data_IF_887547440895
#
_entry.id   IF_887547440895
#
_cell.length_a   1.000
_cell.length_b   1.000
_cell.length_c   1.000
_cell.angle_alpha   90.00
_cell.angle_beta   90.00
_cell.angle_gamma   90.00
#
_symmetry.space_group_name_H-M   'P 1'
#
loop_
_entity.id
_entity.type
_entity.pdbx_description
1 polymer ?
#
# COMPACT_ATOMS: atom_id res chain seq x y z
N UNK A 1 12.75 -17.37 -11.22
CA UNK A 1 11.72 -18.26 -11.27
C UNK A 1 11.04 -19.04 -12.79
N UNK A 2 11.30 -17.83 -13.95
CA UNK A 2 10.91 -18.53 -15.40
C UNK A 2 11.69 -19.06 -15.73
N UNK A 3 13.04 -19.35 -15.34
CA UNK A 3 14.06 -20.16 -16.16
C UNK A 3 14.17 -21.30 -15.57
N UNK A 4 13.50 -21.32 -14.32
CA UNK A 4 13.34 -22.94 -13.45
C UNK A 4 11.86 -23.67 -14.12
N UNK A 5 11.08 -22.53 -14.60
CA UNK A 5 9.51 -23.47 -15.08
C UNK A 5 9.89 -24.20 -16.18
N UNK A 6 10.94 -23.78 -17.19
CA UNK A 6 11.54 -24.46 -18.60
C UNK A 6 12.23 -25.83 -17.83
N UNK A 7 12.44 -25.98 -16.87
CA UNK A 7 13.62 -27.15 -16.49
C UNK A 7 12.79 -28.17 -15.66
N UNK A 8 11.64 -27.68 -14.61
CA UNK A 8 10.82 -28.60 -14.30
C UNK A 8 9.40 -28.04 -13.76
N UNK A 9 8.95 -27.65 -15.23
CA UNK A 9 7.11 -27.49 -15.39
C UNK A 9 6.36 -26.14 -14.97
N UNK A 10 5.41 -26.53 -15.02
CA UNK A 10 4.29 -25.49 -14.27
C UNK A 10 4.14 -25.44 -13.19
N UNK A 11 4.62 -26.45 -12.17
CA UNK A 11 4.62 -26.82 -10.58
C UNK A 11 5.51 -27.54 -10.15
N UNK A 12 6.47 -26.31 -9.51
CA UNK A 12 7.94 -27.09 -8.68
C UNK A 12 7.60 -26.93 -7.56
N UNK A 13 8.35 -27.47 -6.53
CA UNK A 13 8.53 -27.35 -5.19
C UNK A 13 10.58 -26.30 -5.07
N UNK A 14 10.39 -25.36 -4.49
CA UNK A 14 11.75 -25.39 -3.76
C UNK A 14 11.67 -25.01 -2.19
N UNK A 15 13.17 -25.72 -1.51
CA UNK A 15 13.54 -25.32 0.00
C UNK A 15 14.07 -24.12 -0.20
N UNK A 16 13.49 -23.17 0.66
CA UNK A 16 13.71 -21.81 1.04
C UNK A 16 14.47 -21.81 2.16
N UNK A 17 15.79 -22.79 3.00
CA UNK A 17 16.38 -22.81 4.35
C UNK A 17 15.32 -23.41 5.49
N UNK A 18 14.93 -24.51 4.76
CA UNK A 18 13.85 -24.91 5.63
C UNK A 18 12.31 -24.93 5.33
N UNK A 19 12.14 -23.73 4.74
CA UNK A 19 10.62 -23.15 4.31
C UNK A 19 10.10 -24.01 2.97
N UNK A 20 9.67 -25.08 2.78
CA UNK A 20 9.13 -25.68 1.68
C UNK A 20 8.19 -24.62 1.12
N UNK A 21 8.12 -24.66 -0.07
CA UNK A 21 7.70 -23.52 -1.02
C UNK A 21 6.99 -24.21 -2.46
N UNK A 22 6.16 -24.37 -2.53
CA UNK A 22 5.11 -24.33 -3.95
C UNK A 22 5.25 -23.12 -5.31
N UNK A 23 5.73 -23.43 -6.28
CA UNK A 23 5.78 -22.39 -7.21
C UNK A 23 4.95 -22.62 -8.40
N UNK A 24 3.56 -22.19 -8.63
CA UNK A 24 3.03 -22.01 -9.45
C UNK A 24 3.11 -20.93 -10.48
N UNK A 25 3.14 -22.01 -11.28
CA UNK A 25 3.51 -20.91 -13.23
C UNK A 25 2.96 -21.24 -13.93
N UNK A 26 1.70 -20.33 -14.29
CA UNK A 26 0.87 -21.17 -15.57
C UNK A 26 -0.69 -20.63 -14.80
N UNK A 27 -1.27 -19.99 -16.14
CA UNK A 27 -2.77 -19.67 -15.71
C UNK A 27 -3.75 -20.41 -14.97
N UNK A 28 -3.70 -21.63 -15.69
CA UNK A 28 -4.54 -23.03 -15.17
C UNK A 28 -3.88 -23.52 -13.94
N UNK A 29 -2.55 -23.60 -13.39
CA UNK A 29 -2.34 -24.05 -12.01
C UNK A 29 -2.61 -22.71 -11.11
N UNK A 30 -2.41 -21.44 -11.31
CA UNK A 30 -2.51 -20.61 -10.23
C UNK A 30 -4.56 -20.24 -10.50
N UNK A 31 -5.25 -20.54 -11.14
CA UNK A 31 -6.46 -20.77 -11.16
C UNK A 31 -7.30 -21.58 -10.98
N UNK A 32 -6.55 -23.13 -10.35
CA UNK A 32 -7.39 -23.95 -9.66
C UNK A 32 -6.79 -23.73 -8.39
N UNK A 33 -5.81 -23.58 -7.86
CA UNK A 33 -5.14 -23.54 -6.93
C UNK A 33 -6.35 -22.30 -5.75
N UNK A 34 -6.46 -21.30 -6.67
CA UNK A 34 -6.45 -20.00 -5.66
C UNK A 34 -8.22 -19.77 -6.23
N UNK A 35 -8.87 -20.26 -7.01
CA UNK A 35 -10.06 -19.97 -7.47
C UNK A 35 -10.95 -21.59 -7.15
N UNK A 36 -10.63 -22.39 -7.54
CA UNK A 36 -11.31 -24.02 -7.40
C UNK A 36 -11.21 -24.26 -6.07
N UNK A 37 -10.07 -24.03 -5.98
CA UNK A 37 -9.27 -24.60 -4.34
C UNK A 37 -9.12 -23.69 -3.13
N UNK A 38 -9.44 -22.10 -3.57
CA UNK A 38 -9.60 -21.34 -2.82
C UNK A 38 -9.40 -21.33 -0.84
N UNK A 39 -10.43 -21.90 -0.79
CA UNK A 39 -10.10 -22.22 0.97
C UNK A 39 -8.93 -22.94 1.15
N UNK A 40 -8.66 -24.04 0.52
CA UNK A 40 -7.30 -24.87 1.24
C UNK A 40 -5.67 -24.20 0.85
N UNK A 41 -5.57 -23.17 -0.02
CA UNK A 41 -4.99 -22.32 -0.06
C UNK A 41 -4.92 -20.75 -0.02
N UNK A 42 -6.36 -20.60 0.60
CA UNK A 42 -6.50 -19.34 1.74
C UNK A 42 -5.59 -18.68 2.63
N UNK A 43 -4.59 -19.84 3.39
CA UNK A 43 -4.07 -19.19 4.50
C UNK A 43 -2.30 -18.63 4.30
N UNK A 44 -2.25 -18.10 5.15
CA UNK A 44 -0.85 -17.38 4.92
C UNK A 44 0.25 -17.86 6.19
N UNK A 45 1.28 -17.66 5.31
CA UNK A 45 2.29 -18.57 5.73
C UNK A 45 3.29 -17.49 7.08
N UNK A 46 3.46 -18.88 8.22
CA UNK A 46 3.69 -18.03 9.73
C UNK A 46 5.07 -18.15 9.13
N UNK A 47 5.93 -16.89 8.59
CA UNK A 47 7.05 -16.22 8.63
C UNK A 47 7.47 -15.79 10.35
N UNK A 48 8.60 -16.60 10.86
CA UNK A 48 9.39 -15.17 12.12
C UNK A 48 9.25 -14.17 12.15
N UNK A 49 9.38 -13.76 11.24
CA UNK A 49 9.67 -12.14 10.95
C UNK A 49 8.41 -11.71 11.23
N UNK A 50 6.97 -11.83 10.60
CA UNK A 50 5.80 -11.62 10.78
C UNK A 50 5.23 -11.78 12.11
N UNK A 51 5.25 -12.93 12.59
CA UNK A 51 5.42 -13.10 14.04
C UNK A 51 5.68 -12.35 15.08
N UNK A 52 7.59 -11.94 14.94
CA UNK A 52 7.91 -10.65 15.05
C UNK A 52 7.46 -9.35 15.53
N UNK A 53 6.86 -8.97 14.01
CA UNK A 53 6.86 -7.28 13.39
C UNK A 53 5.06 -7.16 14.36
N UNK A 54 3.92 -8.45 13.95
CA UNK A 54 2.55 -8.19 13.87
C UNK A 54 2.16 -9.30 14.36
N UNK A 55 2.80 -10.16 15.73
CA UNK A 55 2.20 -11.28 15.96
C UNK A 55 1.10 -11.99 14.84
N UNK A 56 1.30 -12.08 13.94
CA UNK A 56 0.50 -12.41 13.34
C UNK A 56 -0.84 -11.82 12.93
N UNK A 57 -0.82 -10.93 13.64
CA UNK A 57 -2.15 -9.95 13.13
C UNK A 57 -2.39 -8.95 11.59
N UNK A 58 -3.12 -8.10 11.90
CA UNK A 58 -3.56 -7.38 10.74
C UNK A 58 -4.78 -8.26 10.18
N UNK A 59 -4.85 -7.93 8.26
CA UNK A 59 -5.36 -8.00 7.29
C UNK A 59 -4.83 -9.47 6.43
N UNK A 60 -3.00 -8.69 6.22
CA UNK A 60 -2.20 -9.22 4.96
C UNK A 60 -1.57 -10.51 5.52
N UNK A 61 -1.22 -10.45 6.92
CA UNK A 61 -0.43 -11.66 6.96
C UNK A 61 -1.15 -12.76 8.41
N UNK A 62 -2.54 -12.05 8.36
CA UNK A 62 -3.04 -13.44 9.58
C UNK A 62 -3.57 -14.48 8.82
N UNK A 63 -3.66 -15.34 9.95
CA UNK A 63 -4.19 -16.43 9.44
C UNK A 63 -5.59 -16.62 8.93
N UNK A 64 -5.93 -17.56 7.79
CA UNK A 64 -7.53 -17.82 7.68
C UNK A 64 -8.14 -18.43 8.69
N UNK A 65 -9.20 -17.79 9.04
CA UNK A 65 -10.24 -17.80 9.53
C UNK A 65 -10.80 -17.18 10.21
N UNK A 66 -11.94 -17.67 11.72
CA UNK A 66 -12.84 -16.31 12.37
C UNK A 66 -11.99 -14.97 11.69
N UNK A 67 -11.18 -14.65 12.84
CA UNK A 67 -10.96 -13.63 12.91
C UNK A 67 -10.20 -12.72 11.40
N UNK A 68 -9.49 -13.39 11.01
CA UNK A 68 -9.23 -12.56 9.40
C UNK A 68 -10.64 -12.36 8.79
N UNK A 69 -11.68 -13.61 8.61
CA UNK A 69 -12.89 -13.66 7.62
C UNK A 69 -13.57 -11.95 9.01
N UNK A 70 -13.72 -11.94 10.19
CA UNK A 70 -14.23 -10.71 10.92
C UNK A 70 -13.13 -9.38 10.57
N UNK A 71 -12.40 -9.20 10.60
CA UNK A 71 -11.37 -8.25 10.20
C UNK A 71 -11.85 -7.78 8.89
N UNK A 72 -11.54 -8.65 8.14
CA UNK A 72 -11.36 -8.34 6.33
C UNK A 72 -13.10 -7.88 5.89
N UNK A 73 -13.79 -8.24 6.48
CA UNK A 73 -15.57 -8.15 5.77
C UNK A 73 -15.83 -6.89 6.87
N UNK A 74 -14.94 -6.42 8.27
CA UNK A 74 -14.99 -4.74 8.26
C UNK A 74 -14.72 -3.69 7.35
N UNK A 75 -13.19 -4.32 7.28
CA UNK A 75 -12.11 -3.34 6.30
C UNK A 75 -13.33 -3.14 4.99
N UNK A 76 -13.81 -4.48 4.57
CA UNK A 76 -14.35 -3.86 3.29
C UNK A 76 -15.71 -3.27 3.21
N UNK A 77 -16.14 -3.88 4.23
CA UNK A 77 -17.80 -2.80 4.74
C UNK A 77 -17.09 -1.40 4.77
N UNK A 78 -16.53 -1.79 5.29
CA UNK A 78 -16.18 0.31 5.40
C UNK A 78 -15.45 0.88 3.95
N UNK A 79 -14.81 0.23 3.57
CA UNK A 79 -14.05 0.71 1.82
C UNK A 79 -15.36 1.01 1.27
N UNK A 80 -16.41 0.25 1.50
CA UNK A 80 -17.70 0.62 0.76
C UNK A 80 -19.05 1.68 1.35
N UNK A 81 -19.25 1.99 2.49
CA UNK A 81 -19.51 2.58 2.92
C UNK A 81 -19.11 4.16 2.50
N UNK A 82 -17.77 4.30 3.40
CA UNK A 82 -17.01 5.61 2.86
C UNK A 82 -15.64 5.77 1.78
N UNK A 83 -16.00 5.15 1.26
CA UNK A 83 -15.46 4.79 -0.29
C UNK A 83 -15.81 4.78 -1.33
N UNK A 84 -16.24 4.10 -2.15
CA UNK A 84 -17.40 3.97 -3.36
C UNK A 84 -18.44 3.64 -3.30
N UNK A 85 -19.16 3.60 -2.37
CA UNK A 85 -21.06 3.34 -2.41
C UNK A 85 -20.96 4.69 -2.10
N UNK A 86 -20.38 5.55 -1.83
CA UNK A 86 -21.32 7.18 -2.05
C UNK A 86 -20.53 8.11 -2.96
N UNK A 87 -21.25 8.97 -3.34
CA UNK A 87 -21.38 10.23 -4.37
C UNK A 87 -19.66 10.83 -3.56
N UNK A 88 -19.91 10.38 -2.24
CA UNK A 88 -19.02 11.61 -1.47
C UNK A 88 -17.87 10.96 -1.56
N UNK A 89 -17.10 9.98 -2.07
CA UNK A 89 -15.77 9.46 -2.42
C UNK A 89 -14.97 9.54 -3.32
N UNK A 90 -16.30 10.45 -4.70
CA UNK A 90 -15.59 10.39 -5.88
C UNK A 90 -15.41 11.92 -5.49
N UNK A 91 -15.84 12.92 -4.73
CA UNK A 91 -15.88 13.81 -4.44
C UNK A 91 -14.61 14.38 -3.70
N UNK A 92 -13.75 13.53 -2.58
CA UNK A 92 -12.76 12.90 -1.67
C UNK A 92 -11.84 13.31 -3.12
N UNK A 93 -11.48 12.16 -4.06
CA UNK A 93 -10.25 12.21 -4.90
C UNK A 93 -9.83 13.42 -5.91
N UNK A 94 -11.38 14.24 -6.36
CA UNK A 94 -11.64 15.11 -7.20
C UNK A 94 -10.76 16.31 -5.95
N UNK A 95 -11.32 16.69 -4.59
CA UNK A 95 -10.29 17.92 -4.14
C UNK A 95 -8.89 17.10 -4.01
N UNK A 96 -8.83 15.89 -3.71
CA UNK A 96 -7.38 15.77 -3.13
C UNK A 96 -6.28 15.75 -4.50
N UNK A 97 -7.04 15.75 -5.78
CA UNK A 97 -6.76 16.17 -7.68
C UNK A 97 -6.25 17.41 -7.49
N UNK A 98 -6.91 18.38 -7.19
CA UNK A 98 -6.81 19.92 -6.86
C UNK A 98 -5.10 19.97 -6.28
N UNK A 99 -5.60 19.77 -4.75
CA UNK A 99 -4.58 20.16 -4.18
C UNK A 99 -2.81 19.59 -4.78
N UNK A 100 -3.10 18.18 -5.41
CA UNK A 100 -2.13 17.97 -5.85
C UNK A 100 -1.06 18.03 -7.40
N UNK A 101 -2.71 18.81 -7.51
CA UNK A 101 -2.20 19.86 -9.05
C UNK A 101 -1.29 21.28 -8.39
N UNK A 102 -2.24 21.74 -7.31
CA UNK A 102 -1.55 23.37 -7.29
C UNK A 102 -0.03 23.18 -6.66
N UNK A 103 -0.01 21.78 -5.75
CA UNK A 103 1.74 21.30 -5.29
C UNK A 103 2.16 21.20 -6.19
N UNK A 104 2.10 20.84 -7.49
CA UNK A 104 3.02 20.71 -9.05
C UNK A 104 3.19 21.91 -9.41
N UNK A 105 2.26 22.94 -9.52
CA UNK A 105 1.92 24.16 -10.08
C UNK A 105 3.06 25.21 -9.19
N UNK A 106 3.28 25.07 -7.94
CA UNK A 106 4.45 25.74 -7.09
C UNK A 106 5.46 25.58 -7.84
N UNK A 107 6.15 24.47 -8.79
CA UNK A 107 7.46 24.15 -9.28
C UNK A 107 7.24 24.93 -10.86
N UNK A 108 6.27 25.49 -10.95
CA UNK A 108 6.31 26.63 -12.39
C UNK A 108 7.34 25.98 -13.63
N UNK A 109 7.46 25.13 -14.19
CA UNK A 109 7.89 23.98 -15.23
C UNK A 109 9.57 23.65 -14.56
N UNK A 110 10.12 23.96 -13.37
CA UNK A 110 11.26 23.63 -13.10
C UNK A 110 11.33 22.03 -12.46
N UNK A 111 12.47 20.97 -13.12
CA UNK A 111 12.37 19.75 -12.21
C UNK A 111 12.28 19.56 -11.20
N UNK A 112 11.24 18.26 -10.93
CA UNK A 112 11.07 17.96 -9.75
C UNK A 112 11.47 16.39 -9.06
N UNK A 113 11.39 15.91 -8.08
CA UNK A 113 11.01 14.47 -7.89
C UNK A 113 9.38 14.41 -7.29
N UNK A 114 8.50 13.61 -8.25
CA UNK A 114 7.40 13.61 -8.40
C UNK A 114 7.11 12.51 -7.49
N UNK A 115 7.87 11.49 -6.71
CA UNK A 115 7.91 10.34 -5.70
C UNK A 115 6.50 10.78 -4.48
N UNK A 116 7.01 12.29 -3.60
CA UNK A 116 6.99 12.77 -2.51
C UNK A 116 5.36 13.10 -2.69
N UNK A 117 5.26 13.91 -3.87
CA UNK A 117 3.71 14.74 -3.97
C UNK A 117 2.65 13.30 -4.32
N UNK A 118 3.09 12.46 -5.18
CA UNK A 118 2.42 10.82 -5.32
C UNK A 118 1.95 10.37 -4.43
N UNK A 119 2.73 9.97 -3.66
CA UNK A 119 2.59 9.40 -2.38
C UNK A 119 1.78 10.43 -1.62
N UNK A 120 1.72 11.42 -1.30
CA UNK A 120 1.19 12.14 -0.35
C UNK A 120 0.05 12.48 -1.22
N UNK A 121 -0.62 12.77 -1.81
CA UNK A 121 -2.11 12.55 -2.92
C UNK A 121 -2.45 11.37 -2.51
N UNK A 122 -2.34 9.87 -2.52
CA UNK A 122 -2.43 8.67 -2.89
C UNK A 122 -2.85 8.33 -1.07
N UNK A 123 -1.51 8.44 -0.42
CA UNK A 123 -2.20 8.31 0.72
C UNK A 123 -3.05 9.37 1.58
N UNK A 124 -3.40 10.64 1.08
CA UNK A 124 -4.34 11.13 1.92
C UNK A 124 -6.18 10.45 1.69
N UNK A 125 -6.04 10.00 -0.07
CA UNK A 125 -7.31 9.32 0.00
C UNK A 125 -7.36 7.87 1.05
N UNK A 126 -6.17 7.06 1.01
CA UNK A 126 -6.22 6.07 2.01
C UNK A 126 -6.39 6.70 3.49
N UNK A 127 -6.05 7.69 3.99
CA UNK A 127 -6.42 7.95 5.35
C UNK A 127 -7.63 8.86 5.36
N UNK A 128 -8.17 9.36 4.44
CA UNK A 128 -9.62 9.56 4.52
C UNK A 128 -10.88 8.60 4.72
N UNK A 129 -10.32 7.26 4.10
CA UNK A 129 -10.88 6.44 4.77
C UNK A 129 -10.95 5.63 5.99
N UNK A 130 -9.62 5.88 6.31
CA UNK A 130 -8.60 4.99 7.75
C UNK A 130 -8.83 6.07 8.93
N UNK A 131 -8.60 7.78 9.09
CA UNK A 131 -9.05 8.46 9.99
C UNK A 131 -9.82 9.49 9.44
N UNK A 132 -10.53 9.55 8.47
CA UNK A 132 -11.47 10.67 7.69
C UNK A 132 -10.49 12.31 7.80
N UNK A 133 -9.56 12.08 8.08
CA UNK A 133 -8.49 13.24 7.81
C UNK A 133 -7.15 13.18 7.42
N UNK A 134 -7.18 14.38 6.05
CA UNK A 134 -5.85 14.22 5.15
C UNK A 134 -4.25 15.01 5.88
N UNK A 135 -3.26 14.86 5.67
CA UNK A 135 -1.99 15.47 5.81
C UNK A 135 -1.85 16.30 4.86
N UNK A 136 -1.27 17.60 5.47
CA UNK A 136 -0.35 18.75 4.70
C UNK A 136 0.28 17.25 3.68
N UNK A 137 0.87 18.44 2.78
CA UNK A 137 2.07 17.72 1.78
C UNK A 137 3.50 18.06 2.41
N UNK A 138 3.57 19.14 3.51
CA UNK A 138 4.42 19.74 4.81
C UNK A 138 4.38 18.78 5.58
N UNK A 139 3.84 18.15 5.88
CA UNK A 139 3.43 17.04 7.16
C UNK A 139 4.43 16.55 7.26
N UNK A 140 5.67 16.75 8.47
CA UNK A 140 7.38 15.53 8.63
C UNK A 140 6.92 14.73 8.36
N UNK A 141 6.19 14.63 9.89
CA UNK A 141 5.79 13.05 10.80
C UNK A 141 5.21 12.10 10.10
N UNK A 142 4.27 12.68 9.34
CA UNK A 142 3.81 11.32 8.17
C UNK A 142 4.66 11.28 7.17
N UNK A 143 5.55 12.02 6.87
CA UNK A 143 6.05 11.97 5.85
C UNK A 143 7.39 10.61 5.90
N UNK A 144 7.64 10.81 7.69
CA UNK A 144 8.87 9.85 7.67
C UNK A 144 7.84 8.53 7.98
N UNK A 145 6.78 8.60 8.33
CA UNK A 145 6.19 7.54 8.61
C UNK A 145 5.89 6.50 7.20
N UNK A 146 5.40 7.32 6.49
CA UNK A 146 5.76 6.86 5.05
C UNK A 146 6.63 6.38 4.42
N UNK A 147 8.30 7.09 4.55
CA UNK A 147 9.67 6.49 4.58
C UNK A 147 10.11 5.63 5.20
N UNK A 148 9.24 5.17 6.22
CA UNK A 148 9.91 4.42 7.26
C UNK A 148 9.10 3.01 6.68
N UNK A 149 8.19 2.99 5.93
CA UNK A 149 7.33 1.93 5.74
C UNK A 149 7.99 1.52 4.13
N UNK A 150 8.35 2.40 3.71
CA UNK A 150 9.18 2.05 2.66
C UNK A 150 10.20 1.40 2.70
N UNK A 151 11.04 1.92 3.20
CA UNK A 151 12.17 1.42 3.96
C UNK A 151 12.14 -0.50 4.20
N UNK A 152 10.76 -0.58 5.48
CA UNK A 152 10.56 -1.74 5.97
C UNK A 152 10.42 -2.90 4.70
N UNK A 153 10.01 -2.56 3.56
CA UNK A 153 9.56 -3.20 2.47
C UNK A 153 10.47 -3.23 1.86
N UNK A 154 11.89 -2.64 1.59
CA UNK A 154 13.24 -2.72 0.99
C UNK A 154 14.26 -3.97 2.09
N UNK A 155 13.85 -3.37 3.26
CA UNK A 155 14.61 -4.21 4.37
C UNK A 155 14.15 -5.66 4.38
N UNK A 156 12.54 -5.78 4.56
CA UNK A 156 11.82 -7.08 4.26
C UNK A 156 12.42 -8.01 2.90
N UNK A 157 12.66 -7.51 1.93
CA UNK A 157 12.97 -7.97 0.67
C UNK A 157 14.83 -8.42 0.99
N UNK A 158 15.44 -8.31 2.10
CA UNK A 158 16.98 -8.10 2.48
C UNK A 158 17.66 -9.70 2.43
N UNK A 159 18.67 -10.38 1.88
CA UNK A 159 19.15 -10.69 2.16
C UNK A 159 19.95 -11.84 4.01
N UNK A 160 19.03 -10.71 4.62
CA UNK A 160 19.73 -10.50 5.78
C UNK A 160 18.48 -11.22 6.73
N UNK A 161 16.98 -10.62 6.29
CA UNK A 161 15.60 -10.72 6.86
C UNK A 161 15.21 -12.21 6.11
N UNK A 162 15.82 -12.50 4.76
CA UNK A 162 15.69 -13.67 4.60
C UNK A 162 16.00 -15.18 5.85
N UNK A 163 17.39 -14.69 5.76
CA UNK A 163 18.32 -15.50 6.41
C UNK A 163 17.67 -15.29 7.92
N UNK A 164 17.23 -14.32 8.83
CA UNK A 164 16.39 -14.26 9.80
C UNK A 164 15.14 -15.25 9.83
N UNK A 165 14.32 -15.36 8.61
CA UNK A 165 12.98 -16.40 8.46
C UNK A 165 13.51 -17.85 8.55
N UNK A 166 14.70 -18.18 8.02
CA UNK A 166 15.22 -19.64 8.35
C UNK A 166 15.88 -19.76 9.50
N UNK A 167 16.23 -18.77 10.04
CA UNK A 167 17.42 -19.09 11.25
C UNK A 167 16.89 -18.09 12.02
N UNK A 168 15.62 -17.95 13.21
CA UNK A 168 15.08 -16.85 13.92
C UNK A 168 16.35 -16.54 15.04
N UNK A 169 17.04 -17.90 15.47
CA UNK A 169 17.94 -17.41 16.80
C UNK A 169 19.41 -16.28 16.25
N UNK A 170 19.40 -15.90 14.86
CA UNK A 170 19.90 -14.57 14.53
C UNK A 170 19.37 -12.89 15.24
N UNK A 171 18.28 -13.14 15.38
CA UNK A 171 17.50 -11.97 16.27
C UNK A 171 17.81 -11.80 17.32
N UNK A 172 18.79 -12.16 18.50
CA UNK A 172 19.76 -12.33 19.31
C UNK A 172 21.10 -11.35 19.05
N UNK A 173 21.62 -11.05 17.58
CA UNK A 173 23.09 -10.60 17.11
C UNK A 173 22.05 -8.81 17.19
N UNK A 174 23.04 -7.86 18.24
CA UNK A 174 22.62 -6.51 17.95
C UNK A 174 22.46 -5.88 17.26
N UNK A 175 22.86 -6.55 15.78
CA UNK A 175 23.39 -5.64 14.46
C UNK A 175 22.62 -6.16 13.38
N UNK A 176 22.86 -5.48 12.09
CA UNK A 176 21.93 -6.46 10.66
C UNK A 176 20.60 -5.23 10.46
N UNK A 177 20.03 -5.58 9.00
CA UNK A 177 18.72 -4.85 8.68
C UNK A 177 17.49 -5.58 9.44
N UNK A 178 17.71 -6.51 9.79
CA UNK A 178 16.57 -6.99 10.72
C UNK A 178 16.29 -6.05 12.28
N UNK A 179 17.22 -6.08 12.68
CA UNK A 179 17.44 -4.92 13.91
C UNK A 179 16.97 -3.78 13.51
N UNK A 180 16.84 -2.99 12.56
CA UNK A 180 16.55 -1.83 11.84
C UNK A 180 15.26 -2.01 11.56
N UNK A 181 14.82 -3.01 11.11
CA UNK A 181 13.49 -3.13 10.93
C UNK A 181 12.52 -3.23 12.20
N UNK A 182 13.24 -3.92 13.05
CA UNK A 182 12.43 -4.12 14.66
C UNK A 182 12.09 -2.78 15.27
N UNK A 183 13.00 -1.45 14.82
CA UNK A 183 13.36 -0.03 15.18
C UNK A 183 12.37 0.42 14.22
N UNK A 184 12.57 0.36 13.52
CA UNK A 184 11.06 0.91 12.88
C UNK A 184 9.89 1.39 12.65
N UNK A 185 9.49 -0.61 12.82
CA UNK A 185 8.33 -1.40 13.36
C UNK A 185 7.63 -0.82 14.63
N UNK A 186 8.57 -0.52 15.75
CA UNK A 186 8.38 -0.15 17.33
C UNK A 186 7.52 1.72 16.48
N UNK A 187 8.59 2.27 15.65
CA UNK A 187 8.46 3.78 15.66
C UNK A 187 7.21 3.58 15.01
N UNK A 188 6.64 2.63 13.86
CA UNK A 188 5.90 3.32 13.33
C UNK A 188 4.48 2.95 14.36
N UNK A 189 4.59 2.07 15.26
CA UNK A 189 3.40 1.09 15.90
C UNK A 189 3.21 2.59 16.97
N UNK A 190 3.96 2.94 17.87
CA UNK A 190 4.03 4.21 18.77
C UNK A 190 2.80 5.70 17.95
N UNK A 191 3.35 5.73 16.41
CA UNK A 191 3.04 6.99 15.67
C UNK A 191 1.23 6.43 15.58
N UNK A 192 1.60 5.36 14.94
CA UNK A 192 -0.11 5.12 14.58
C UNK A 192 -0.75 4.64 15.96
N UNK A 193 -0.37 4.39 16.94
CA UNK A 193 -0.88 4.37 18.24
C UNK A 193 -1.70 5.86 18.89
N UNK A 194 -0.64 6.65 18.78
CA UNK A 194 -0.65 7.95 19.54
C UNK A 194 -2.16 8.46 18.14
N UNK A 195 -1.85 8.14 16.94
CA UNK A 195 -2.64 9.39 16.06
C UNK A 195 -4.37 8.25 16.05
N UNK A 196 -4.56 7.00 16.32
CA UNK A 196 -5.65 6.61 16.36
C UNK A 196 -5.92 7.06 18.08
N UNK A 197 -5.40 7.43 19.02
CA UNK A 197 -6.11 8.03 20.04
C UNK A 197 -6.59 9.30 19.96
N UNK A 198 -5.68 10.04 19.37
CA UNK A 198 -5.99 11.42 18.70
C UNK A 198 -7.68 11.71 17.89
N UNK A 199 -7.11 10.60 16.62
CA UNK A 199 -8.75 10.82 15.98
C UNK A 199 -9.86 10.13 16.72
N UNK A 200 -10.20 9.47 17.85
CA UNK A 200 -11.09 8.83 18.05
C UNK A 200 -11.58 9.79 19.74
N UNK A 201 -10.48 10.63 19.77
CA UNK A 201 -11.17 11.93 21.18
C UNK A 201 -12.51 11.81 21.00
N UNK A 202 -13.34 12.07 20.12
CA UNK A 202 -14.46 13.14 19.87
C UNK A 202 -15.48 12.11 18.88
N UNK A 203 -14.88 10.40 19.32
CA UNK A 203 -15.64 9.50 18.60
C UNK A 203 -17.21 9.67 19.38
N UNK A 204 -18.12 9.58 18.50
CA UNK A 204 -19.69 9.10 18.72
C UNK A 204 -19.70 7.29 18.77
N UNK A 205 -20.23 6.57 19.77
CA UNK A 205 -20.26 5.21 19.89
C UNK A 205 -21.65 4.77 18.53
N UNK A 206 -21.21 4.03 17.66
CA UNK A 206 -22.22 3.35 16.93
C UNK A 206 -22.89 4.48 15.55
N UNK A 207 -21.59 5.61 15.80
CA UNK A 207 -21.69 6.46 14.82
C UNK A 207 -20.48 6.44 13.96
N UNK A 208 -19.96 5.55 13.23
CA UNK A 208 -18.48 5.68 12.59
C UNK A 208 -18.46 6.59 11.22
N UNK A 209 -17.04 7.59 11.74
CA UNK A 209 -16.90 8.32 10.53
C UNK A 209 -16.23 7.80 9.28
N UNK A 210 -14.98 6.79 9.98
CA UNK A 210 -14.00 6.27 9.00
C UNK A 210 -13.67 5.30 9.92
N UNK A 211 -12.98 4.45 9.21
CA UNK A 211 -12.26 2.80 9.46
C UNK A 211 -12.35 2.62 11.21
N UNK A 212 -10.86 3.70 11.53
CA UNK A 212 -11.24 3.67 13.14
C UNK A 212 -12.22 3.40 14.17
N UNK A 213 -12.98 4.24 13.73
CA UNK A 213 -14.41 4.55 14.94
C UNK A 213 -15.25 2.92 14.19
N UNK A 214 -15.21 2.54 12.84
CA UNK A 214 -16.00 1.27 12.76
C UNK A 214 -15.26 0.49 13.57
N UNK A 215 -14.12 0.13 13.74
CA UNK A 215 -13.45 -1.09 14.26
C UNK A 215 -13.57 -0.72 16.15
N UNK A 216 -13.40 0.20 16.48
CA UNK A 216 -13.38 0.41 18.17
C UNK A 216 -14.67 -0.12 18.25
N UNK A 217 -15.97 0.42 17.57
CA UNK A 217 -17.54 0.00 17.76
C UNK A 217 -17.46 -1.54 17.90
N UNK A 218 -16.87 -1.98 17.01
CA UNK A 218 -16.86 -3.62 16.93
C UNK A 218 -15.91 -4.19 17.88
N UNK A 219 -14.88 -3.54 18.64
CA UNK A 219 -14.29 -3.94 20.19
C UNK A 219 -15.52 -3.56 21.18
N UNK A 220 -16.04 -2.24 21.31
CA UNK A 220 -16.89 -2.14 22.29
C UNK A 220 -18.34 -3.31 22.51
N UNK A 221 -18.59 -3.26 21.14
CA UNK A 221 -19.68 -4.47 20.91
C UNK A 221 -19.66 -5.65 21.68
N UNK A 222 -17.96 -6.06 21.46
CA UNK A 222 -17.63 -7.95 21.64
C UNK A 222 -16.62 -7.74 23.16
N UNK A 223 -16.91 -6.11 24.09
CA UNK A 223 -15.86 -6.57 24.97
C UNK A 223 -16.06 -7.30 26.04
N UNK A 224 -17.02 -7.67 26.38
CA UNK A 224 -17.49 -9.06 27.24
C UNK A 224 -17.20 -10.20 26.59
N UNK A 225 -17.32 -10.57 25.58
CA UNK A 225 -16.43 -11.61 25.28
C UNK A 225 -15.23 -12.20 24.80
N UNK A 226 -15.03 -13.09 25.74
CA UNK A 226 -13.52 -13.46 25.67
C UNK A 226 -12.73 -14.13 24.35
N UNK A 227 -13.82 -14.58 24.12
CA UNK A 227 -13.35 -15.43 22.31
C UNK A 227 -13.37 -14.08 21.07
N UNK A 228 -13.26 -12.82 21.38
CA UNK A 228 -13.53 -11.59 20.56
C UNK A 228 -12.05 -11.24 19.69
N UNK A 229 -12.15 -11.31 18.46
CA UNK A 229 -10.99 -11.64 17.90
C UNK A 229 -10.61 -9.96 17.61
N UNK A 230 -11.45 -8.81 18.24
CA UNK A 230 -11.47 -8.01 18.28
C UNK A 230 -10.00 -7.13 19.07
N UNK A 231 -8.62 -6.44 18.62
CA UNK A 231 -8.01 -6.30 19.85
C UNK A 231 -7.42 -4.84 19.45
N UNK A 232 -7.35 -3.79 20.32
CA UNK A 232 -6.46 -2.62 19.96
C UNK A 232 -5.28 -2.49 19.28
N UNK A 233 -4.11 -3.92 19.58
CA UNK A 233 -3.32 -4.44 18.44
C UNK A 233 -3.49 -4.40 17.57
N UNK A 234 -4.54 -5.48 16.98
CA UNK A 234 -4.51 -5.98 15.83
C UNK A 234 -5.28 -4.60 15.36
N UNK A 235 -5.82 -3.20 15.46
CA UNK A 235 -6.63 -2.37 15.04
C UNK A 235 -5.13 -1.27 14.73
N UNK A 236 -3.80 -1.11 15.22
CA UNK A 236 -2.95 -0.62 14.75
C UNK A 236 -2.40 -1.29 13.76
N UNK A 237 -2.21 -2.57 13.70
CA UNK A 237 -1.61 -3.36 12.42
C UNK A 237 -2.53 -3.35 10.96
N UNK A 238 -3.53 -3.63 11.64
CA UNK A 238 -4.75 -2.99 10.49
C UNK A 238 -4.47 -2.19 9.53
N UNK A 239 -4.60 -0.97 10.72
CA UNK A 239 -3.98 0.43 10.23
C UNK A 239 -2.94 0.82 9.12
N UNK A 240 -2.25 -0.06 10.17
CA UNK A 240 -0.51 0.22 9.35
C UNK A 240 -0.81 -0.56 7.81
N UNK A 241 -1.29 -1.82 8.02
CA UNK A 241 -1.13 -2.51 6.87
C UNK A 241 -2.13 -2.06 5.60
N UNK A 242 -3.22 -1.26 5.94
CA UNK A 242 -4.38 -0.78 5.08
C UNK A 242 -3.44 1.18 4.42
N UNK A 243 -2.68 1.18 5.70
CA UNK A 243 -1.72 2.45 4.65
C UNK A 243 -0.97 2.25 3.98
N UNK A 244 -0.16 1.33 4.13
CA UNK A 244 1.06 0.42 3.50
C UNK A 244 0.59 -0.18 1.63
N UNK A 245 -0.91 -0.88 2.31
CA UNK A 245 -1.01 -1.16 0.48
C UNK A 245 -1.68 -0.25 -0.03
N UNK A 246 -2.31 0.52 0.19
CA UNK A 246 -3.64 1.21 -0.57
C UNK A 246 -2.41 2.38 -0.85
N UNK A 247 -0.94 2.69 -0.52
CA UNK A 247 -0.47 3.93 -0.92
C UNK A 247 0.66 3.29 -1.95
N UNK A 248 1.60 2.69 -1.85
CA UNK A 248 2.34 2.58 -2.22
C UNK A 248 2.52 1.50 -3.43
N UNK A 249 1.77 0.22 -3.48
CA UNK A 249 1.26 -0.04 -4.80
C UNK A 249 0.87 1.23 -6.19
N UNK A 250 -0.07 2.16 -5.42
CA UNK A 250 -1.20 3.11 -6.49
C UNK A 250 0.21 3.95 -6.59
N UNK A 251 0.84 4.62 -5.65
CA UNK A 251 2.38 5.64 -5.59
C UNK A 251 3.23 4.88 -7.24
N UNK A 252 3.06 3.34 -7.28
CA UNK A 252 4.34 2.83 -8.13
C UNK A 252 3.66 2.81 -9.41
N UNK A 253 2.37 2.65 -9.55
CA UNK A 253 1.70 2.64 -10.89
C UNK A 253 1.59 3.98 -11.45
N UNK A 254 1.28 4.60 -10.37
CA UNK A 254 1.36 6.29 -10.68
C UNK A 254 2.69 6.69 -11.17
N UNK A 255 3.58 6.58 -10.73
CA UNK A 255 5.31 6.58 -11.25
C UNK A 255 5.27 5.85 -12.66
N UNK A 256 4.37 4.60 -12.56
CA UNK A 256 5.08 4.06 -14.01
C UNK A 256 4.39 4.78 -15.09
N UNK A 257 3.13 5.32 -14.99
CA UNK A 257 2.70 5.67 -15.88
C UNK A 257 2.94 7.22 -16.24
N UNK A 258 3.26 8.29 -15.24
CA UNK A 258 4.19 9.27 -15.63
C UNK A 258 5.02 9.17 -16.15
N UNK A 259 6.26 8.08 -16.26
CA UNK A 259 7.63 7.80 -16.25
C UNK A 259 7.26 7.73 -18.37
N UNK A 260 5.97 6.33 -18.50
CA UNK A 260 5.63 6.39 -20.30
C UNK A 260 4.98 7.23 -20.59
N UNK A 261 4.08 8.00 -20.13
CA UNK A 261 3.55 9.20 -20.77
C UNK A 261 4.82 10.24 -21.55
N UNK A 262 5.59 10.55 -20.19
CA UNK A 262 7.42 11.35 -20.28
C UNK A 262 7.92 10.82 -21.36
N UNK A 263 7.94 9.60 -21.49
CA UNK A 263 8.56 8.96 -23.11
C UNK A 263 8.17 8.69 -24.42
N UNK A 264 6.69 8.56 -24.03
CA UNK A 264 6.00 8.59 -25.10
C UNK A 264 4.71 9.85 -25.09
N UNK A 265 5.21 10.97 -25.71
CA UNK A 265 4.88 12.33 -25.36
C UNK A 265 3.08 12.18 -26.43
N UNK A 266 3.21 11.04 -27.40
CA UNK A 266 2.60 11.32 -28.71
C UNK A 266 0.80 10.70 -27.56
N UNK A 267 1.30 9.72 -26.60
CA UNK A 267 -0.02 9.57 -26.10
C UNK A 267 -0.65 10.53 -25.56
N UNK A 268 -0.25 11.43 -25.06
CA UNK A 268 -0.99 12.54 -24.08
C UNK A 268 -1.46 13.48 -24.56
N UNK A 269 -1.98 12.94 -25.61
CA UNK A 269 -3.21 13.68 -26.78
C UNK A 269 -4.42 13.93 -26.22
N UNK A 270 -5.49 14.60 -26.10
CA UNK A 270 -6.99 14.64 -25.88
C UNK A 270 -7.69 13.70 -26.94
N UNK A 271 -7.83 12.96 -26.40
CA UNK A 271 -9.36 11.87 -26.59
C UNK A 271 -10.54 11.60 -25.75
N UNK A 272 -11.56 12.11 -26.14
CA UNK A 272 -12.71 12.18 -25.73
C UNK A 272 -12.99 10.75 -25.81
N UNK A 273 -13.10 9.86 -24.27
CA UNK A 273 -13.21 8.09 -24.07
C UNK A 273 -14.55 8.53 -23.80
N UNK A 274 -15.29 7.13 -24.59
CA UNK A 274 -16.60 7.17 -24.58
C UNK A 274 -16.73 6.19 -23.00
N UNK A 275 -15.88 5.50 -22.71
CA UNK A 275 -15.49 4.89 -21.61
C UNK A 275 -15.81 5.44 -19.88
N UNK A 276 -16.33 7.21 -19.99
CA UNK A 276 -16.05 7.87 -18.41
C UNK A 276 -17.08 7.51 -17.51
N UNK A 277 -17.97 6.72 -17.64
CA UNK A 277 -18.80 6.17 -16.95
C UNK A 277 -17.96 4.42 -16.13
N UNK A 278 -17.11 3.73 -17.24
CA UNK A 278 -16.51 2.83 -16.47
C UNK A 278 -14.92 3.33 -15.88
N UNK A 279 -14.19 4.31 -16.61
CA UNK A 279 -13.03 5.00 -15.82
C UNK A 279 -13.25 5.62 -14.44
N UNK A 280 -14.01 5.16 -13.90
CA UNK A 280 -14.91 6.12 -12.39
C UNK A 280 -14.19 5.50 -11.47
N UNK A 281 -13.38 4.22 -11.50
CA UNK A 281 -12.48 3.69 -9.97
C UNK A 281 -11.05 4.35 -10.08
N UNK A 282 -10.97 5.78 -9.56
CA UNK A 282 -9.78 6.14 -9.32
C UNK A 282 -8.60 6.57 -10.15
N UNK A 283 -7.67 6.03 -10.69
CA UNK A 283 -6.37 6.36 -11.19
C UNK A 283 -6.57 7.16 -12.68
N UNK A 284 -7.56 7.20 -13.95
CA UNK A 284 -7.74 7.73 -14.83
C UNK A 284 -7.93 9.43 -14.41
N UNK A 285 -8.63 9.85 -13.28
CA UNK A 285 -8.92 11.17 -13.19
C UNK A 285 -7.37 11.82 -12.48
N UNK A 286 -6.74 11.18 -11.61
CA UNK A 286 -5.41 11.87 -11.26
C UNK A 286 -4.92 11.79 -12.67
N UNK A 287 -4.99 10.83 -13.59
CA UNK A 287 -3.75 11.07 -15.12
C UNK A 287 -4.42 11.80 -16.25
N UNK A 288 -5.57 12.11 -16.25
CA UNK A 288 -6.11 13.30 -17.26
C UNK A 288 -6.09 14.02 -16.95
N UNK A 289 -6.36 14.85 -15.51
CA UNK A 289 -6.34 15.87 -14.99
C UNK A 289 -5.06 16.64 -14.77
N UNK A 290 -3.80 15.63 -14.49
CA UNK A 290 -2.43 16.20 -14.93
C UNK A 290 -2.12 16.13 -16.33
N UNK A 291 -2.57 15.34 -17.23
CA UNK A 291 -2.24 15.72 -18.50
C UNK A 291 -2.95 16.72 -18.88
N UNK A 292 -4.19 17.06 -18.84
CA UNK A 292 -5.04 18.53 -19.90
C UNK A 292 -4.51 19.25 -19.22
N UNK A 293 -3.89 19.43 -18.42
CA UNK A 293 -3.33 20.70 -17.31
C UNK A 293 -1.74 21.13 -17.72
N UNK A 294 -1.11 20.11 -17.99
CA UNK A 294 0.32 19.93 -18.27
C UNK A 294 1.06 19.02 -19.27
N UNK A 295 1.90 19.56 -19.85
CA UNK A 295 2.76 18.83 -20.61
C UNK A 295 4.32 18.05 -20.15
N UNK A 296 3.97 16.79 -19.69
CA UNK A 296 4.84 15.85 -19.25
C UNK A 296 6.32 15.78 -19.95
N UNK A 297 7.73 16.22 -19.34
CA UNK A 297 8.63 15.80 -20.31
C UNK A 297 10.09 15.96 -19.50
N UNK A 298 11.36 15.39 -19.83
CA UNK A 298 12.20 15.23 -19.17
C UNK A 298 13.30 16.48 -18.99
N UNK A 299 13.81 16.56 -18.01
CA UNK A 299 15.15 17.48 -18.33
C UNK A 299 15.83 17.50 -19.72
N UNK A 300 16.44 18.09 -20.06
CA UNK A 300 17.32 18.49 -21.16
C UNK A 300 18.41 17.29 -21.47
N UNK A 301 18.65 16.51 -22.14
CA UNK A 301 19.87 15.77 -21.71
C UNK A 301 19.37 14.23 -21.21
N UNK A 302 18.42 14.09 -20.34
CA UNK A 302 18.41 13.24 -19.28
C UNK A 302 17.14 11.90 -19.99
N UNK A 303 18.33 10.74 -20.32
CA UNK A 303 17.16 9.23 -20.33
C UNK A 303 17.40 8.63 -19.02
N UNK A 304 15.94 8.37 -18.27
CA UNK A 304 15.76 7.58 -17.48
C UNK A 304 16.15 6.10 -17.55
N UNK A 305 16.56 5.30 -16.96
CA UNK A 305 16.75 3.76 -16.44
C UNK A 305 15.84 3.24 -16.07
N UNK A 306 15.39 2.15 -17.35
CA UNK A 306 13.98 1.50 -17.24
C UNK A 306 14.13 -0.10 -16.51
N UNK A 307 15.06 -0.41 -16.36
CA UNK A 307 15.98 -1.28 -15.05
C UNK A 307 14.82 -1.09 -14.19
N UNK A 308 13.68 -2.09 -13.34
CA UNK A 308 13.10 -1.76 -12.44
C UNK A 308 13.91 -2.33 -10.91
N UNK A 309 13.79 -1.25 -9.81
CA UNK A 309 13.97 -1.25 -8.48
C UNK A 309 13.27 -2.67 -7.68
N UNK A 310 13.69 -3.69 -7.30
CA UNK A 310 13.18 -4.72 -6.55
C UNK A 310 12.33 -3.86 -4.73
N UNK A 311 11.03 -3.76 -4.89
CA UNK A 311 10.30 -3.08 -3.71
C UNK A 311 9.31 -4.47 -3.73
N UNK A 312 7.92 -3.75 -2.86
CA UNK A 312 6.81 -4.51 -2.25
C UNK A 312 6.39 -4.33 -4.20
N UNK A 313 6.58 -4.03 -5.16
CA UNK A 313 6.27 -4.08 -6.46
C UNK A 313 7.69 -3.74 -6.94
N UNK A 314 7.37 -4.11 -8.77
CA UNK A 314 9.22 -3.75 -9.50
C UNK A 314 8.10 -1.82 -9.36
N UNK A 315 9.45 -1.29 -8.66
CA UNK A 315 9.56 0.42 -8.89
C UNK A 315 10.23 0.75 -9.96
N UNK A 316 10.58 1.66 -10.19
CA UNK A 316 11.14 2.99 -11.24
C UNK A 316 12.13 2.99 -10.72
N UNK A 317 13.55 3.42 -11.07
CA UNK A 317 14.59 3.73 -10.48
C UNK A 317 14.04 5.61 -10.03
N UNK A 318 14.87 6.39 -9.37
CA UNK A 318 14.48 7.56 -9.27
C UNK A 318 14.85 8.27 -10.42
N UNK A 319 13.99 9.25 -10.87
CA UNK A 319 13.83 10.24 -12.19
C UNK A 319 13.54 11.64 -11.94
N UNK A 320 13.94 12.69 -12.33
CA UNK A 320 13.40 13.67 -12.49
C UNK A 320 12.66 14.26 -14.02
N UNK A 321 11.26 14.60 -13.50
CA UNK A 321 10.83 15.13 -15.04
C UNK A 321 10.18 16.80 -14.39
N UNK A 322 9.98 17.14 -15.63
CA UNK A 322 9.37 18.69 -15.64
C UNK A 322 7.60 19.00 -16.01
N UNK A 323 6.83 19.42 -15.72
CA UNK A 323 5.61 19.50 -16.09
C UNK A 323 4.84 20.96 -16.45
N UNK A 324 5.40 21.31 -17.86
CA UNK A 324 5.28 22.58 -18.08
C UNK A 324 3.56 23.16 -18.40
N UNK A 325 2.57 24.17 -18.45
CA UNK A 325 1.37 24.23 -18.19
C UNK A 325 1.13 24.32 -19.68
N UNK A 326 -0.03 23.60 -20.16
CA UNK A 326 -0.44 23.48 -21.66
C UNK A 326 -1.10 25.06 -21.72
#
# INVERSE_FOLDING_TARGET
MRRQSHIHGQIFSLDLGGISAIVLNGYDAVKECLVHQSEIFADRPSLPLFKKLTNMGGLLNSKYGRGWTEHRKLAVNTFRIFGYGQRSFEHKISEESVFFLDAIDTYKGRPFDLKHLITNAVSNITNLIIFGERFTYEDTEFQHMIEIFSENIELAASASVFLYNAFPWIGILPFGKHQQLFKNAAEVYDFLHELIERVSENRKPQSPRHFVDAYLDEMDCNENNPESTYSRENLIFSVGELIIAGTETTTNVLRWAVLFMALYPNIQGRRHCLGEQLARMEMFLFFTSLLQRFHLCFPHGVIPDLKPRLGMTLQPQPYLICAERR
#
